data_IF_638462356588
#
_entry.id   IF_638462356588
#
_cell.length_a   1.000
_cell.length_b   1.000
_cell.length_c   1.000
_cell.angle_alpha   90.00
_cell.angle_beta   90.00
_cell.angle_gamma   90.00
#
_symmetry.space_group_name_H-M   'P 1'
#
loop_
_entity.id
_entity.type
_entity.pdbx_description
1 polymer ?
#
# COMPACT_ATOMS: atom_id res chain seq x y z
N UNK A 1 36.46 -50.07 59.47
CA UNK A 1 36.96 -50.76 58.85
C UNK A 1 37.45 -50.98 57.56
N UNK A 2 39.04 -49.80 57.00
CA UNK A 2 39.94 -50.31 57.15
C UNK A 2 40.49 -50.86 55.86
N UNK A 3 40.86 -50.51 55.27
CA UNK A 3 42.09 -50.66 54.96
C UNK A 3 42.67 -50.65 53.06
N UNK A 4 43.28 -50.15 52.36
CA UNK A 4 44.45 -49.70 51.76
C UNK A 4 45.22 -51.05 50.79
N UNK A 5 45.84 -50.31 49.91
CA UNK A 5 47.09 -50.06 48.97
C UNK A 5 47.27 -49.81 48.18
N UNK A 6 47.79 -49.36 47.52
CA UNK A 6 49.45 -48.79 46.31
C UNK A 6 50.02 -49.47 46.66
N UNK A 7 50.81 -50.00 45.15
CA UNK A 7 51.46 -49.36 43.95
C UNK A 7 51.95 -50.42 42.90
N UNK A 8 52.67 -49.42 42.12
CA UNK A 8 53.53 -49.90 41.23
C UNK A 8 53.13 -49.47 39.43
N UNK A 9 53.77 -48.74 39.00
CA UNK A 9 54.84 -48.09 38.38
C UNK A 9 55.80 -48.94 37.06
N UNK A 10 55.30 -48.15 36.12
CA UNK A 10 56.51 -47.70 34.94
C UNK A 10 56.24 -48.64 33.71
N UNK A 11 55.87 -47.88 32.29
CA UNK A 11 56.85 -47.89 31.49
C UNK A 11 56.55 -46.78 30.32
N UNK A 12 57.56 -46.28 30.47
CA UNK A 12 58.04 -44.51 29.03
C UNK A 12 57.95 -45.46 27.86
N UNK A 13 57.17 -44.24 26.75
CA UNK A 13 57.98 -44.57 25.57
C UNK A 13 57.04 -44.92 24.50
N UNK A 14 57.03 -44.04 23.05
CA UNK A 14 57.47 -42.84 22.90
C UNK A 14 56.03 -41.93 22.24
N UNK A 15 56.55 -40.61 21.77
CA UNK A 15 55.61 -39.62 21.08
C UNK A 15 55.61 -39.94 19.72
N UNK A 16 54.67 -39.44 19.24
CA UNK A 16 54.50 -39.32 18.15
C UNK A 16 53.96 -38.39 17.53
N UNK A 17 54.12 -37.40 16.92
CA UNK A 17 53.51 -36.14 16.68
C UNK A 17 52.58 -36.08 15.67
N UNK A 18 51.19 -35.69 16.09
CA UNK A 18 50.15 -35.19 15.15
C UNK A 18 50.80 -34.01 14.21
N UNK A 19 50.24 -33.53 13.40
CA UNK A 19 50.21 -32.75 12.67
C UNK A 19 49.39 -31.45 13.12
N UNK A 20 49.57 -29.98 13.02
CA UNK A 20 48.79 -29.04 13.65
C UNK A 20 47.58 -28.56 12.17
N UNK A 21 46.44 -29.02 12.73
CA UNK A 21 45.03 -28.43 11.92
C UNK A 21 44.81 -27.17 11.99
N UNK A 22 45.55 -26.61 11.12
CA UNK A 22 45.31 -24.98 10.83
C UNK A 22 43.68 -24.66 11.07
N UNK A 23 43.29 -23.90 11.94
CA UNK A 23 42.05 -23.06 11.81
C UNK A 23 41.45 -22.35 10.62
N UNK A 24 40.49 -22.80 10.50
CA UNK A 24 40.18 -22.00 8.68
C UNK A 24 40.10 -19.83 9.21
N UNK A 25 40.78 -19.64 8.19
CA UNK A 25 40.59 -18.19 8.13
C UNK A 25 39.01 -18.03 8.14
N UNK A 26 38.63 -16.63 9.52
CA UNK A 26 37.70 -16.10 9.32
C UNK A 26 37.67 -15.00 7.88
N UNK A 27 36.72 -15.43 7.15
CA UNK A 27 36.81 -14.15 6.11
C UNK A 27 35.93 -13.21 6.21
N UNK A 28 36.70 -11.98 6.72
CA UNK A 28 36.17 -10.88 6.86
C UNK A 28 34.93 -10.81 5.29
N UNK A 29 34.18 -9.77 6.15
CA UNK A 29 32.85 -9.34 5.10
C UNK A 29 33.33 -8.68 4.13
N UNK A 30 32.65 -8.74 3.01
CA UNK A 30 32.98 -8.47 1.89
C UNK A 30 32.57 -6.69 2.43
N UNK A 31 33.21 -5.82 2.19
CA UNK A 31 32.87 -4.55 2.44
C UNK A 31 32.14 -4.14 0.50
N UNK A 32 30.79 -3.99 0.98
CA UNK A 32 29.65 -3.43 -0.50
C UNK A 32 30.01 -2.71 -0.85
N UNK A 33 30.75 -2.69 -2.27
CA UNK A 33 30.98 -1.48 -3.46
C UNK A 33 29.95 -0.75 -3.28
N UNK A 34 30.17 0.41 -3.23
CA UNK A 34 29.51 1.36 -3.56
C UNK A 34 28.39 1.30 -4.80
N UNK A 35 27.32 1.38 -4.59
CA UNK A 35 26.51 1.19 -5.81
C UNK A 35 26.56 2.74 -7.08
N UNK A 36 26.86 1.80 -8.12
CA UNK A 36 27.51 2.89 -9.05
C UNK A 36 26.16 3.93 -9.16
N UNK A 37 25.95 5.01 -9.18
CA UNK A 37 25.22 6.05 -9.41
C UNK A 37 24.91 6.08 -11.09
N UNK A 38 23.52 5.74 -11.19
CA UNK A 38 23.11 5.90 -12.76
C UNK A 38 23.50 7.14 -13.21
N UNK A 39 23.72 7.29 -14.71
CA UNK A 39 24.38 8.32 -14.90
C UNK A 39 23.20 9.63 -15.13
N UNK A 40 23.43 10.29 -14.85
CA UNK A 40 22.32 11.66 -14.27
C UNK A 40 21.52 11.92 -16.08
N UNK A 41 20.51 11.64 -15.59
CA UNK A 41 19.20 11.94 -17.27
C UNK A 41 19.06 13.71 -17.04
N UNK A 42 18.77 13.90 -18.31
CA UNK A 42 18.02 15.17 -18.13
C UNK A 42 16.21 15.22 -17.87
N UNK A 43 16.32 14.16 -17.43
CA UNK A 43 14.57 14.04 -17.79
C UNK A 43 13.98 14.32 -15.74
N UNK A 44 12.91 14.70 -16.07
CA UNK A 44 12.07 15.51 -14.54
C UNK A 44 10.75 14.37 -14.36
N UNK A 45 10.96 13.78 -13.35
CA UNK A 45 9.17 12.92 -12.87
C UNK A 45 9.06 13.25 -12.12
N UNK A 46 7.69 13.94 -12.14
CA UNK A 46 6.54 14.49 -10.95
C UNK A 46 5.72 13.24 -10.07
N UNK A 47 5.30 13.47 -8.76
CA UNK A 47 4.28 12.60 -8.98
C UNK A 47 3.40 13.44 -7.70
N UNK A 48 2.68 13.62 -8.16
CA UNK A 48 1.38 14.08 -7.14
C UNK A 48 0.50 13.45 -6.23
N UNK A 49 0.72 13.39 -4.56
CA UNK A 49 0.11 12.40 -4.37
C UNK A 49 -1.43 13.31 -3.52
N UNK A 50 -2.41 12.74 -3.19
CA UNK A 50 -3.75 13.15 -2.72
C UNK A 50 -3.91 14.00 -1.69
N UNK A 51 -2.60 13.68 -1.15
CA UNK A 51 -2.88 15.21 0.41
C UNK A 51 -1.14 15.22 1.19
N UNK A 52 -0.87 16.08 1.58
CA UNK A 52 -0.24 16.09 2.62
C UNK A 52 -0.47 15.40 3.74
N UNK A 53 0.47 15.46 4.51
CA UNK A 53 0.37 14.91 6.36
C UNK A 53 -0.38 13.28 6.03
N UNK A 54 -0.71 12.48 5.33
CA UNK A 54 -1.08 11.49 5.34
C UNK A 54 0.48 10.47 5.11
N UNK A 55 0.90 9.40 6.57
CA UNK A 55 1.85 8.82 6.06
C UNK A 55 1.97 7.82 5.10
N UNK A 56 0.52 7.33 4.33
CA UNK A 56 0.61 6.28 3.18
C UNK A 56 1.38 7.08 2.20
N UNK A 57 0.84 8.70 1.59
CA UNK A 57 0.87 9.03 0.27
C UNK A 57 2.61 9.48 0.99
N UNK A 58 2.90 9.72 1.61
CA UNK A 58 4.49 10.23 2.03
C UNK A 58 5.27 8.68 1.74
N UNK A 59 5.07 7.47 1.92
CA UNK A 59 5.67 6.45 1.92
C UNK A 59 5.58 5.94 0.27
N UNK A 60 4.57 6.48 -0.41
CA UNK A 60 4.27 6.35 -1.64
C UNK A 60 5.36 7.13 -2.80
N UNK A 61 5.32 8.23 -2.23
CA UNK A 61 6.27 9.53 -2.86
C UNK A 61 7.62 9.11 -2.70
N UNK A 62 7.99 8.49 -1.61
CA UNK A 62 9.43 7.91 -1.05
C UNK A 62 9.63 6.76 -1.87
N UNK A 63 9.30 5.82 -2.70
CA UNK A 63 8.93 4.80 -3.47
C UNK A 63 9.49 5.81 -4.53
N UNK A 64 8.46 5.89 -5.07
CA UNK A 64 8.92 7.04 -6.38
C UNK A 64 10.24 7.64 -6.44
N UNK A 65 10.62 8.84 -5.44
CA UNK A 65 11.81 9.67 -5.60
C UNK A 65 12.84 8.42 -5.45
N UNK A 66 12.99 7.32 -4.95
CA UNK A 66 13.87 6.14 -4.70
C UNK A 66 13.94 5.96 -6.14
N UNK A 67 13.12 5.47 -6.70
CA UNK A 67 13.46 4.69 -8.18
C UNK A 67 13.72 6.05 -9.41
N UNK A 68 13.33 7.38 -8.84
CA UNK A 68 13.56 7.73 -9.64
C UNK A 68 15.39 8.39 -9.09
N UNK A 69 15.91 7.93 -8.63
CA UNK A 69 17.15 8.48 -8.13
C UNK A 69 17.89 7.21 -8.75
N UNK A 70 17.54 6.03 -9.14
CA UNK A 70 18.24 4.86 -9.09
C UNK A 70 18.34 4.80 -11.13
N UNK A 71 17.03 5.54 -11.76
CA UNK A 71 17.14 5.90 -12.53
C UNK A 71 18.05 7.01 -13.45
N UNK A 72 18.35 7.61 -12.28
CA UNK A 72 19.23 8.70 -12.84
C UNK A 72 18.37 10.18 -13.43
N UNK A 73 17.28 10.16 -12.67
CA UNK A 73 15.78 10.89 -12.94
C UNK A 73 15.74 12.05 -12.16
N UNK A 74 15.74 13.24 -12.36
CA UNK A 74 15.33 14.75 -11.21
C UNK A 74 13.52 14.06 -10.77
N UNK A 75 12.99 13.79 -9.78
CA UNK A 75 12.23 13.70 -8.96
C UNK A 75 11.39 15.13 -8.76
N UNK A 76 10.12 15.42 -8.61
CA UNK A 76 9.30 16.08 -7.85
C UNK A 76 8.40 15.89 -7.40
N UNK A 77 8.12 16.10 -5.80
CA UNK A 77 6.73 15.66 -5.40
C UNK A 77 6.25 16.79 -4.95
N UNK A 78 4.73 17.00 -5.39
CA UNK A 78 4.13 18.18 -5.48
C UNK A 78 2.74 17.64 -4.73
N UNK A 79 2.46 17.93 -3.65
CA UNK A 79 1.67 17.98 -2.75
C UNK A 79 0.16 18.69 -3.26
N UNK A 80 -1.55 18.65 -3.72
CA UNK A 80 -1.83 19.41 -3.33
C UNK A 80 -2.59 20.23 -2.05
N UNK A 81 -2.98 21.23 -2.24
CA UNK A 81 -3.14 22.31 -0.92
C UNK A 81 -4.36 21.49 -0.09
N UNK A 82 -5.22 20.69 -0.72
CA UNK A 82 -6.74 19.97 0.12
C UNK A 82 -6.56 19.10 -1.09
N UNK A 83 -7.28 17.75 -0.62
CA UNK A 83 -8.24 16.89 -1.18
C UNK A 83 -9.12 17.16 -2.54
N UNK A 84 -9.25 18.37 -3.00
CA UNK A 84 -10.18 18.43 -3.67
C UNK A 84 -9.19 18.24 -4.95
N UNK A 85 -9.84 18.11 -6.34
CA UNK A 85 -9.81 18.16 -8.04
C UNK A 85 -9.16 19.33 -8.19
N UNK A 86 -9.83 20.59 -7.55
CA UNK A 86 -8.92 21.93 -8.09
C UNK A 86 -8.16 22.22 -7.74
N UNK A 87 -7.25 21.57 -6.37
CA UNK A 87 -6.27 22.13 -5.97
C UNK A 87 -5.18 20.87 -6.79
N UNK A 88 -5.51 19.83 -7.13
CA UNK A 88 -4.96 18.72 -7.89
C UNK A 88 -4.74 19.86 -9.30
N UNK A 89 -5.57 20.05 -10.17
CA UNK A 89 -5.53 20.88 -11.66
C UNK A 89 -4.70 22.13 -11.18
N UNK A 90 -4.36 22.36 -9.81
CA UNK A 90 -3.63 23.45 -9.71
C UNK A 90 -1.97 23.32 -9.91
N UNK A 91 -1.86 21.79 -8.96
CA UNK A 91 -0.54 21.00 -9.40
C UNK A 91 0.18 20.78 -10.34
N UNK A 92 -1.02 20.29 -11.59
CA UNK A 92 -0.76 19.60 -12.56
C UNK A 92 -0.43 20.89 -13.40
N UNK A 93 -1.02 21.54 -13.55
CA UNK A 93 -0.78 22.62 -14.20
C UNK A 93 0.45 23.23 -14.35
N UNK A 94 0.65 23.49 -12.93
CA UNK A 94 2.21 24.11 -12.92
C UNK A 94 3.39 23.12 -12.81
N UNK A 95 3.18 22.12 -12.99
CA UNK A 95 4.03 20.77 -13.40
C UNK A 95 4.45 21.19 -15.17
N UNK A 96 2.82 21.31 -15.29
CA UNK A 96 3.24 21.32 -17.26
C UNK A 96 3.44 22.67 -17.52
N UNK A 97 3.33 23.65 -16.99
CA UNK A 97 4.63 24.82 -17.46
C UNK A 97 5.82 25.04 -16.84
N UNK A 98 6.54 23.45 -15.86
CA UNK A 98 7.55 23.71 -15.48
C UNK A 98 8.40 22.36 -17.13
N UNK A 99 7.69 21.76 -17.68
CA UNK A 99 8.07 21.17 -18.40
C UNK A 99 8.36 19.70 -18.15
N UNK A 100 7.96 19.30 -17.18
CA UNK A 100 8.72 17.83 -16.75
C UNK A 100 7.90 16.72 -17.96
N UNK A 101 8.56 15.84 -17.77
CA UNK A 101 8.73 14.71 -18.88
C UNK A 101 7.86 13.16 -18.53
N UNK A 102 7.57 13.47 -17.36
CA UNK A 102 6.68 12.63 -16.88
C UNK A 102 5.04 12.91 -15.56
N UNK A 103 4.58 12.51 -15.23
CA UNK A 103 3.61 12.40 -14.14
C UNK A 103 2.82 11.69 -13.53
N UNK A 104 2.81 11.24 -12.19
CA UNK A 104 2.42 10.23 -11.84
C UNK A 104 1.12 10.86 -11.07
N UNK A 105 -0.24 10.11 -10.97
CA UNK A 105 -1.14 10.98 -10.01
C UNK A 105 -1.58 10.02 -9.13
N UNK A 106 -1.80 10.44 -8.03
CA UNK A 106 -2.96 9.64 -7.20
C UNK A 106 -4.38 10.87 -7.21
N UNK A 107 -5.04 10.05 -8.16
CA UNK A 107 -6.56 10.97 -8.32
C UNK A 107 -7.31 11.28 -6.97
N UNK A 108 -7.37 12.79 -6.56
CA UNK A 108 -9.09 12.70 -5.55
C UNK A 108 -10.20 12.53 -6.57
N UNK A 109 -10.23 12.88 -8.06
CA UNK A 109 -11.59 12.96 -8.36
C UNK A 109 -10.98 12.11 -9.69
N UNK A 110 -11.36 11.17 -10.68
CA UNK A 110 -11.95 10.61 -11.49
C UNK A 110 -12.07 11.52 -12.97
N UNK A 111 -13.00 12.13 -12.60
CA UNK A 111 -13.96 12.61 -13.86
C UNK A 111 -13.38 13.97 -13.86
N UNK A 112 -13.14 14.81 -12.71
CA UNK A 112 -12.57 16.56 -13.04
C UNK A 112 -11.54 16.28 -13.41
N UNK A 113 -10.26 15.57 -13.41
CA UNK A 113 -8.73 15.64 -13.56
C UNK A 113 -8.73 15.26 -14.95
N UNK A 114 -9.82 14.59 -15.93
CA UNK A 114 -9.99 14.04 -17.22
C UNK A 114 -9.26 14.98 -18.24
N UNK A 115 -9.45 16.27 -18.11
CA UNK A 115 -9.26 17.53 -19.13
C UNK A 115 -7.81 17.58 -18.62
N UNK A 116 -7.13 17.67 -18.08
CA UNK A 116 -6.04 18.47 -17.29
C UNK A 116 -5.18 17.31 -17.30
N UNK A 117 -5.39 16.03 -17.39
CA UNK A 117 -4.65 14.86 -17.63
C UNK A 117 -4.10 14.54 -19.33
N UNK A 118 -5.56 14.73 -19.94
CA UNK A 118 -5.11 14.87 -21.68
C UNK A 118 -4.73 16.10 -21.98
N UNK A 119 -4.99 17.13 -21.43
CA UNK A 119 -4.11 18.20 -21.86
C UNK A 119 -2.44 18.30 -21.84
N UNK A 120 -2.39 17.67 -20.59
CA UNK A 120 -0.58 17.39 -20.38
C UNK A 120 -0.04 16.47 -21.13
N UNK A 121 -0.96 15.47 -21.62
CA UNK A 121 -0.57 14.49 -22.44
C UNK A 121 -0.22 14.94 -23.83
N UNK A 122 -1.21 16.15 -24.62
CA UNK A 122 -1.01 17.25 -25.79
C UNK A 122 0.25 17.66 -25.83
N UNK A 123 0.59 17.58 -24.45
CA UNK A 123 1.88 18.78 -24.45
C UNK A 123 2.47 17.48 -24.18
N UNK A 124 2.88 16.21 -24.94
CA UNK A 124 3.89 15.54 -24.77
C UNK A 124 4.24 14.81 -23.54
N UNK A 125 3.68 15.36 -22.66
CA UNK A 125 4.29 14.87 -21.02
C UNK A 125 3.52 12.89 -20.85
N UNK A 126 4.44 12.33 -20.49
CA UNK A 126 3.84 11.24 -19.88
C UNK A 126 2.83 11.19 -18.64
N UNK A 127 1.44 10.89 -18.76
CA UNK A 127 1.20 10.53 -17.68
C UNK A 127 0.40 9.46 -17.42
N UNK A 128 0.38 8.89 -16.32
CA UNK A 128 0.43 7.59 -15.15
C UNK A 128 -0.62 8.26 -14.07
N UNK A 129 -2.01 7.33 -13.83
CA UNK A 129 -2.13 6.99 -12.60
C UNK A 129 -1.66 6.03 -11.64
N UNK A 130 -1.81 6.13 -10.24
CA UNK A 130 -1.28 5.30 -9.37
C UNK A 130 -1.90 5.13 -8.38
N UNK A 131 -2.37 4.46 -7.40
CA UNK A 131 -2.83 4.18 -6.31
C UNK A 131 -4.93 4.73 -6.58
N UNK A 132 -4.80 5.96 -7.06
CA UNK A 132 -6.47 5.69 -7.24
C UNK A 132 -6.20 6.54 -8.60
N UNK A 133 -7.51 5.78 -9.73
CA UNK A 133 -7.31 5.83 -11.03
C UNK A 133 -8.23 7.39 -11.88
N UNK A 134 -7.65 7.62 -12.60
CA UNK A 134 -8.73 8.92 -13.46
C UNK A 134 -8.34 8.75 -14.72
N UNK A 135 -9.34 9.13 -15.32
CA UNK A 135 -10.04 9.06 -16.82
C UNK A 135 -8.93 10.38 -17.43
N UNK A 136 -8.40 10.35 -18.57
CA UNK A 136 -6.96 11.15 -19.56
C UNK A 136 -5.81 10.01 -19.50
N UNK A 137 -5.28 9.41 -18.35
CA UNK A 137 -4.42 9.17 -17.96
C UNK A 137 -3.80 7.84 -19.25
N UNK A 138 -3.00 7.50 -19.15
CA UNK A 138 -1.91 6.54 -20.36
C UNK A 138 -2.16 4.84 -19.37
N UNK A 139 -1.64 4.86 -18.49
CA UNK A 139 -2.06 3.83 -17.43
C UNK A 139 -2.22 3.99 -16.03
N UNK A 140 -2.82 2.97 -15.32
CA UNK A 140 -3.02 2.70 -14.35
C UNK A 140 -2.03 2.02 -13.59
N UNK A 141 -1.44 2.27 -12.62
CA UNK A 141 -0.36 1.59 -11.73
C UNK A 141 -1.20 1.35 -10.28
N UNK A 142 -2.09 0.31 -10.21
CA UNK A 142 -2.75 -0.06 -9.20
C UNK A 142 -2.20 -1.28 -8.22
N UNK A 143 -2.19 -0.64 -7.04
CA UNK A 143 -1.51 -1.17 -6.01
C UNK A 143 -2.02 -2.99 -5.45
N UNK A 144 -3.40 -3.08 -6.08
CA UNK A 144 -3.96 -4.11 -5.67
C UNK A 144 -5.58 -4.35 -7.21
N UNK A 145 -5.83 -5.48 -7.30
CA UNK A 145 -6.69 -5.67 -8.01
C UNK A 145 -7.84 -5.88 -7.07
N UNK A 146 -8.99 -4.58 -7.90
CA UNK A 146 -10.09 -4.04 -6.94
C UNK A 146 -11.07 -4.77 -6.22
N UNK A 147 -11.24 -6.11 -7.17
CA UNK A 147 -12.52 -6.67 -7.01
C UNK A 147 -11.48 -7.84 -5.64
N UNK A 148 -10.44 -8.22 -5.89
CA UNK A 148 -9.16 -8.58 -4.63
C UNK A 148 -9.68 -8.19 -3.47
N UNK A 149 -9.44 -6.48 -3.43
CA UNK A 149 -9.68 -5.16 -1.90
C UNK A 149 -10.82 -5.71 -1.79
N UNK A 150 -12.57 -5.76 -2.88
CA UNK A 150 -13.15 -5.73 -2.49
C UNK A 150 -13.79 -7.08 -1.90
N UNK A 151 -13.08 -8.45 -2.10
CA UNK A 151 -13.30 -9.76 -1.57
C UNK A 151 -12.72 -9.74 -0.19
N UNK A 152 -11.58 -9.15 0.12
CA UNK A 152 -10.85 -9.30 1.48
C UNK A 152 -11.53 -8.58 2.56
N UNK A 153 -12.27 -7.52 1.89
CA UNK A 153 -12.90 -6.75 2.89
C UNK A 153 -14.28 -7.46 3.23
N UNK A 154 -14.81 -7.80 2.25
CA UNK A 154 -15.96 -8.52 2.80
C UNK A 154 -16.28 -9.63 3.52
N UNK A 155 -15.00 -10.68 3.23
CA UNK A 155 -14.84 -11.66 3.79
C UNK A 155 -14.30 -11.42 5.29
N UNK A 156 -13.39 -10.36 5.48
CA UNK A 156 -13.55 -9.68 7.25
C UNK A 156 -14.40 -9.51 7.73
N UNK A 157 -15.36 -8.80 7.00
CA UNK A 157 -16.45 -7.87 7.71
C UNK A 157 -17.90 -9.33 7.90
N UNK A 158 -17.47 -10.83 7.14
CA UNK A 158 -18.14 -12.01 7.34
C UNK A 158 -17.55 -12.55 8.56
N UNK A 159 -16.67 -12.94 8.42
CA UNK A 159 -15.83 -13.39 9.79
C UNK A 159 -16.02 -12.58 11.20
N UNK A 160 -15.80 -11.21 11.08
CA UNK A 160 -15.89 -10.57 12.65
C UNK A 160 -17.43 -10.56 12.78
N UNK A 161 -17.97 -10.32 12.27
CA UNK A 161 -19.66 -10.82 12.25
C UNK A 161 -20.22 -12.00 12.35
N UNK A 162 -19.49 -12.59 12.10
CA UNK A 162 -19.77 -14.40 12.70
C UNK A 162 -20.95 -14.41 11.31
N UNK A 163 -20.70 -14.15 10.05
CA UNK A 163 -21.56 -14.10 9.13
C UNK A 163 -23.02 -13.50 8.64
N UNK A 164 -23.30 -12.72 10.08
CA UNK A 164 -24.73 -12.13 9.98
C UNK A 164 -24.51 -11.11 10.80
N UNK A 165 -25.25 -9.92 10.73
CA UNK A 165 -25.34 -8.78 11.27
C UNK A 165 -24.95 -7.55 10.52
N UNK A 166 -25.35 -6.40 11.72
CA UNK A 166 -24.83 -5.50 10.95
C UNK A 166 -23.61 -4.98 10.91
N UNK A 167 -23.07 -4.25 9.33
CA UNK A 167 -22.01 -3.44 9.38
C UNK A 167 -22.13 -2.47 8.99
N UNK A 168 -21.31 -1.34 8.99
CA UNK A 168 -21.30 -0.01 8.60
C UNK A 168 -19.54 0.65 7.69
N UNK A 169 -19.50 1.03 6.77
CA UNK A 169 -18.53 2.05 6.35
C UNK A 169 -18.15 3.01 6.58
N UNK A 170 -16.51 3.24 7.14
CA UNK A 170 -16.31 4.39 6.94
C UNK A 170 -15.32 5.05 6.16
N UNK A 171 -15.35 5.16 4.99
CA UNK A 171 -14.50 5.84 3.84
C UNK A 171 -14.14 6.98 3.96
N UNK A 172 -13.14 7.73 2.49
CA UNK A 172 -12.36 8.84 2.66
C UNK A 172 -13.46 10.34 2.40
N UNK A 173 -13.18 10.75 1.06
CA UNK A 173 -14.05 11.44 1.02
C UNK A 173 -15.04 10.71 -0.39
N UNK A 174 -16.04 11.36 -0.13
CA UNK A 174 -16.89 10.74 -1.47
C UNK A 174 -17.38 10.27 -2.73
N UNK A 175 -15.85 11.66 -3.15
CA UNK A 175 -15.52 11.59 -4.88
C UNK A 175 -14.32 10.75 -4.64
N UNK A 176 -14.13 9.89 -3.94
CA UNK A 176 -12.25 9.31 -3.72
C UNK A 176 -12.49 7.78 -4.59
N UNK A 177 -11.84 7.95 -5.43
CA UNK A 177 -12.04 7.07 -6.73
C UNK A 177 -11.53 5.11 -6.23
N UNK A 178 -10.92 5.47 -5.61
CA UNK A 178 -10.17 3.94 -5.31
C UNK A 178 -10.89 3.21 -4.42
N UNK A 179 -11.65 4.23 -3.14
CA UNK A 179 -11.95 3.55 -1.86
C UNK A 179 -13.81 3.43 -2.82
N UNK A 180 -14.06 4.36 -3.71
CA UNK A 180 -15.69 3.84 -4.70
C UNK A 180 -15.36 2.50 -5.36
N UNK A 181 -14.16 2.78 -5.48
CA UNK A 181 -14.05 1.20 -6.72
C UNK A 181 -14.17 -0.10 -5.61
N UNK A 182 -13.45 -0.02 -4.19
CA UNK A 182 -13.96 -1.00 -3.78
C UNK A 182 -14.99 -1.72 -2.87
N UNK A 183 -15.64 -0.11 -2.74
CA UNK A 183 -16.68 -0.02 -2.28
C UNK A 183 -17.73 -0.83 -3.30
N UNK A 184 -18.00 -0.30 -4.81
CA UNK A 184 -18.44 -0.85 -5.62
C UNK A 184 -18.26 -2.31 -5.72
N UNK A 185 -16.84 -2.77 -5.64
CA UNK A 185 -16.70 -4.63 -5.55
C UNK A 185 -17.11 -4.95 -4.49
N UNK A 186 -17.37 -4.87 -3.45
CA UNK A 186 -17.71 -4.91 -2.28
C UNK A 186 -19.59 -5.52 -2.74
N UNK A 187 -20.50 -4.32 -3.03
CA UNK A 187 -21.60 -4.54 -3.11
C UNK A 187 -21.57 -5.42 -4.43
N UNK A 188 -21.13 -5.93 -5.55
CA UNK A 188 -21.04 -6.71 -6.29
C UNK A 188 -20.76 -8.03 -6.07
N UNK A 189 -20.30 -8.38 -4.73
CA UNK A 189 -19.72 -9.40 -4.23
C UNK A 189 -20.59 -9.86 -3.22
N UNK A 190 -21.29 -9.10 -2.45
CA UNK A 190 -22.15 -9.08 -1.37
C UNK A 190 -23.39 -9.36 -2.28
N UNK A 191 -24.00 -8.73 -3.32
CA UNK A 191 -25.29 -9.58 -3.83
C UNK A 191 -25.01 -10.56 -4.72
N UNK A 192 -23.94 -11.03 -5.06
CA UNK A 192 -23.52 -11.95 -6.04
C UNK A 192 -23.27 -13.40 -5.03
N UNK A 193 -23.27 -13.10 -3.83
CA UNK A 193 -22.86 -14.82 -3.04
C UNK A 193 -23.85 -15.05 -2.01
N UNK A 194 -24.91 -16.38 -1.92
CA UNK A 194 -25.73 -16.52 -1.29
C UNK A 194 -25.23 -16.10 0.25
N UNK A 195 -23.81 -16.43 0.66
CA UNK A 195 -22.80 -16.67 1.61
C UNK A 195 -22.88 -15.76 2.34
N UNK A 196 -23.20 -14.30 2.08
CA UNK A 196 -23.35 -12.98 2.89
C UNK A 196 -24.53 -12.70 2.44
N UNK A 197 -25.52 -13.25 2.34
CA UNK A 197 -27.14 -13.25 2.70
C UNK A 197 -27.43 -12.27 3.82
N UNK A 198 -26.79 -12.42 4.99
CA UNK A 198 -27.15 -12.21 6.14
C UNK A 198 -26.14 -11.01 6.56
N UNK A 199 -25.59 -10.38 6.14
CA UNK A 199 -25.04 -9.07 6.53
C UNK A 199 -25.93 -7.65 5.83
N UNK A 200 -25.61 -7.40 6.72
CA UNK A 200 -26.98 -5.78 6.98
C UNK A 200 -25.88 -4.97 6.97
N UNK A 201 -25.48 -4.06 5.37
CA UNK A 201 -24.46 -3.13 5.53
C UNK A 201 -25.80 -1.52 5.43
N UNK A 202 -25.69 -1.07 6.89
CA UNK A 202 -26.53 -0.37 7.31
C UNK A 202 -26.49 1.60 7.24
N UNK A 203 -24.89 1.56 6.84
CA UNK A 203 -24.86 3.17 5.79
C UNK A 203 -23.13 2.89 5.96
N UNK A 204 -22.81 4.19 4.46
CA UNK A 204 -21.73 4.90 4.28
C UNK A 204 -22.19 5.98 4.59
N UNK A 205 -20.62 6.21 5.72
CA UNK A 205 -20.07 7.59 6.21
C UNK A 205 -18.71 8.23 5.49
N UNK A 206 -18.51 9.22 5.48
CA UNK A 206 -17.14 9.54 4.52
C UNK A 206 -16.49 10.29 6.00
N UNK A 207 -15.26 10.10 6.16
CA UNK A 207 -14.37 10.81 7.16
C UNK A 207 -13.57 11.80 6.26
N UNK A 208 -13.25 11.93 5.50
CA UNK A 208 -12.51 12.98 4.56
C UNK A 208 -11.26 12.86 4.45
N UNK A 209 -10.77 11.47 4.90
CA UNK A 209 -9.43 11.31 5.32
C UNK A 209 -8.78 12.18 6.26
N UNK A 210 -9.73 12.57 6.93
CA UNK A 210 -9.32 13.62 8.43
C UNK A 210 -9.91 12.94 9.72
N UNK A 211 -8.61 12.79 10.60
CA UNK A 211 -8.70 11.95 11.65
C UNK A 211 -9.38 12.14 12.52
N UNK A 212 -10.06 13.53 12.82
CA UNK A 212 -10.27 13.99 13.87
C UNK A 212 -12.40 13.64 13.45
N UNK A 213 -12.40 14.31 11.91
CA UNK A 213 -13.54 13.73 11.45
C UNK A 213 -13.38 12.24 11.32
N UNK A 214 -13.31 11.49 11.04
CA UNK A 214 -13.46 9.89 11.09
C UNK A 214 -13.88 9.47 12.14
N UNK A 215 -12.56 10.10 13.84
CA UNK A 215 -13.12 9.65 14.64
C UNK A 215 -14.68 10.16 15.50
N UNK A 216 -15.05 11.27 15.21
CA UNK A 216 -16.29 11.91 15.13
C UNK A 216 -17.46 10.68 14.49
N UNK A 217 -17.21 10.19 13.47
CA UNK A 217 -17.97 9.90 12.70
C UNK A 217 -17.77 8.17 13.47
N UNK A 218 -16.55 7.47 13.77
CA UNK A 218 -17.08 6.16 14.39
C UNK A 218 -17.84 6.38 15.77
N UNK A 219 -17.69 7.95 16.37
CA UNK A 219 -18.53 7.79 17.86
C UNK A 219 -20.27 8.10 17.24
N UNK A 220 -20.60 8.71 16.25
CA UNK A 220 -21.47 8.57 15.33
C UNK A 220 -22.21 6.97 14.89
N UNK A 221 -21.86 6.51 14.28
CA UNK A 221 -21.95 5.13 14.02
C UNK A 221 -22.51 4.22 15.39
N UNK A 222 -21.43 4.14 16.44
CA UNK A 222 -21.69 3.47 17.98
C UNK A 222 -22.63 4.29 18.37
N UNK A 223 -22.87 5.31 18.82
CA UNK A 223 -24.34 5.81 18.80
C UNK A 223 -25.65 5.42 18.42
N UNK A 224 -25.40 5.38 17.16
CA UNK A 224 -27.18 5.65 15.98
C UNK A 224 -27.31 4.05 15.49
N UNK A 225 -26.35 3.02 16.04
CA UNK A 225 -26.46 1.78 15.71
C UNK A 225 -26.17 0.77 17.09
N UNK A 226 -27.05 0.42 17.18
CA UNK A 226 -26.36 -0.05 18.60
C UNK A 226 -25.94 -1.52 18.47
N UNK A 227 -26.28 -2.47 17.57
CA UNK A 227 -26.65 -3.79 17.00
C UNK A 227 -25.39 -3.84 16.21
N UNK A 228 -24.28 -2.68 15.59
CA UNK A 228 -23.17 -2.41 14.98
C UNK A 228 -22.27 -3.76 15.20
N UNK A 229 -21.80 -4.46 14.57
CA UNK A 229 -21.02 -5.35 14.75
C UNK A 229 -19.82 -5.06 14.24
N UNK A 230 -19.25 -4.79 13.17
CA UNK A 230 -18.47 -3.84 12.18
C UNK A 230 -18.26 -2.81 11.64
N UNK A 231 -17.30 -2.16 11.99
CA UNK A 231 -16.60 -0.95 10.96
C UNK A 231 -15.87 -1.30 10.19
N UNK A 232 -16.01 -1.46 8.59
CA UNK A 232 -15.22 -1.80 7.58
C UNK A 232 -14.72 -0.07 7.16
N UNK A 233 -13.33 0.13 7.37
CA UNK A 233 -12.36 1.78 7.15
C UNK A 233 -11.57 1.12 5.45
N UNK A 234 -11.78 1.23 4.38
CA UNK A 234 -11.29 1.45 3.10
C UNK A 234 -10.06 2.53 3.22
N UNK A 235 -9.49 2.90 4.06
CA UNK A 235 -8.52 3.78 4.24
C UNK A 235 -7.85 3.91 5.88
N UNK A 236 -6.32 4.35 5.26
CA UNK A 236 -5.61 4.35 6.44
C UNK A 236 -6.15 5.17 7.68
N UNK A 237 -5.99 6.79 7.05
CA UNK A 237 -6.78 7.09 8.24
C UNK A 237 -7.77 6.92 9.30
N UNK A 238 -8.86 6.63 8.15
CA UNK A 238 -10.09 6.04 8.50
C UNK A 238 -10.16 4.98 9.96
N UNK A 239 -9.37 3.63 9.32
CA UNK A 239 -8.93 2.93 10.21
C UNK A 239 -8.39 2.75 11.48
N UNK A 240 -7.46 3.74 11.26
CA UNK A 240 -6.45 3.93 13.05
C UNK A 240 -7.58 5.32 13.59
N UNK A 241 -8.52 6.00 13.12
CA UNK A 241 -9.28 6.53 14.18
C UNK A 241 -10.49 5.95 14.70
N UNK A 242 -10.90 5.03 13.55
CA UNK A 242 -11.92 3.94 13.69
C UNK A 242 -11.70 2.94 15.16
N UNK A 243 -10.10 2.66 15.25
CA UNK A 243 -9.53 1.82 16.09
C UNK A 243 -9.43 2.38 17.12
N UNK A 244 -8.81 3.70 17.52
CA UNK A 244 -8.70 4.23 18.51
C UNK A 244 -10.40 4.80 19.56
N UNK A 245 -11.25 5.30 18.26
CA UNK A 245 -12.42 5.18 18.79
C UNK A 245 -12.93 4.89 19.86
N UNK A 246 -13.03 3.07 19.02
CA UNK A 246 -13.49 2.10 19.33
C UNK A 246 -12.85 1.44 20.63
N UNK A 247 -11.28 1.28 20.56
CA UNK A 247 -11.15 1.25 22.23
C UNK A 247 -11.22 2.33 23.22
N UNK A 248 -11.28 3.67 22.88
CA UNK A 248 -11.38 4.31 23.78
C UNK A 248 -12.71 4.04 24.24
N UNK A 249 -13.95 3.48 23.66
CA UNK A 249 -15.06 3.69 24.47
C UNK A 249 -15.32 2.30 25.11
N UNK A 250 -14.30 1.37 24.82
CA UNK A 250 -14.51 -0.12 25.40
C UNK A 250 -15.40 -0.97 24.45
N UNK A 251 -16.18 -0.54 23.21
CA UNK A 251 -16.91 -1.41 22.51
C UNK A 251 -16.50 -2.59 22.30
N UNK A 252 -17.56 -3.42 22.13
CA UNK A 252 -16.83 -4.45 21.55
C UNK A 252 -16.89 -4.49 19.83
N UNK A 253 -17.37 -3.47 19.28
CA UNK A 253 -17.40 -3.77 17.80
C UNK A 253 -15.85 -4.12 16.93
N UNK A 254 -15.89 -4.52 16.08
CA UNK A 254 -14.77 -4.97 15.39
C UNK A 254 -14.41 -3.89 14.25
N UNK A 255 -13.49 -3.79 14.09
CA UNK A 255 -12.66 -2.68 12.90
C UNK A 255 -12.31 -3.46 11.30
N UNK A 256 -12.39 -3.31 10.62
CA UNK A 256 -11.67 -4.58 9.12
C UNK A 256 -11.06 -3.28 8.70
N UNK A 257 -10.59 -3.51 7.58
CA UNK A 257 -10.38 -2.45 6.72
C UNK A 257 -8.60 -2.64 6.01
N UNK A 258 -8.24 -1.44 5.40
CA UNK A 258 -6.80 -1.31 4.84
C UNK A 258 -6.46 -0.46 5.81
N UNK A 259 -4.94 -0.72 6.54
CA UNK A 259 -4.22 0.16 7.38
C UNK A 259 -2.85 -0.13 7.51
N UNK A 260 -1.75 1.03 7.51
CA UNK A 260 -0.88 1.17 7.57
C UNK A 260 -0.28 0.28 8.68
N UNK A 261 0.92 -0.87 8.78
CA UNK A 261 1.50 -1.51 10.02
C UNK A 261 2.04 -0.21 11.31
N UNK A 262 2.82 -0.09 10.71
CA UNK A 262 3.16 1.69 11.62
C UNK A 262 2.63 2.22 12.67
N UNK A 263 1.11 2.31 11.96
CA UNK A 263 -0.11 3.28 13.03
C UNK A 263 -0.57 2.23 13.75
N UNK A 264 -1.01 0.97 13.06
CA UNK A 264 -1.78 -0.17 13.42
C UNK A 264 -1.41 -0.97 14.39
N UNK A 265 -0.11 -0.94 14.33
CA UNK A 265 0.81 -1.80 15.38
C UNK A 265 0.35 -2.23 16.93
N UNK A 266 -0.73 -1.08 17.58
CA UNK A 266 -1.15 -1.01 18.84
C UNK A 266 -2.32 -1.77 18.46
N UNK A 267 -3.34 -1.60 17.77
CA UNK A 267 -4.70 -2.05 17.71
C UNK A 267 -5.13 -3.33 17.11
N UNK A 268 -3.60 -4.29 16.57
CA UNK A 268 -4.11 -5.21 15.79
C UNK A 268 -3.54 -6.52 16.82
N UNK A 269 -4.72 -7.42 16.74
CA UNK A 269 -4.84 -8.48 17.29
C UNK A 269 -5.81 -9.16 18.37
N UNK A 270 -5.65 -10.15 19.14
CA UNK A 270 -6.53 -10.48 19.92
C UNK A 270 -7.00 -9.81 20.79
N UNK A 271 -8.09 -9.57 21.41
CA UNK A 271 -8.75 -8.89 22.29
C UNK A 271 -8.72 -7.14 21.63
N UNK A 272 -8.24 -7.04 20.96
CA UNK A 272 -7.96 -5.45 20.09
C UNK A 272 -9.21 -5.07 19.09
N UNK A 273 -9.42 -4.24 18.87
CA UNK A 273 -10.07 -3.33 18.12
C UNK A 273 -10.27 -3.99 16.67
N UNK A 274 -9.28 -4.21 15.98
CA UNK A 274 -8.73 -4.95 14.76
C UNK A 274 -8.47 -6.37 14.89
N UNK A 275 -8.88 -7.34 14.64
CA UNK A 275 -7.96 -8.86 14.35
C UNK A 275 -7.32 -8.56 13.70
N UNK A 276 -7.49 -7.98 12.19
CA UNK A 276 -6.55 -8.49 11.33
C UNK A 276 -7.03 -7.38 10.40
N UNK A 277 -6.20 -6.90 9.14
CA UNK A 277 -6.26 -5.85 8.14
C UNK A 277 -5.21 -6.10 7.08
N UNK A 278 -5.32 -5.38 5.79
CA UNK A 278 -5.07 -5.44 4.97
C UNK A 278 -4.04 -4.37 4.28
N UNK A 279 -3.38 -4.61 3.76
CA UNK A 279 -2.96 -3.46 2.78
C UNK A 279 -1.72 -4.13 1.75
N UNK A 280 -1.11 -3.21 1.38
CA UNK A 280 0.00 -3.41 0.17
C UNK A 280 0.98 -2.40 0.82
N UNK A 281 2.43 -2.66 -0.39
CA UNK A 281 3.29 -2.00 -0.08
C UNK A 281 3.36 -0.23 -0.66
N UNK A 282 3.42 0.69 -0.25
CA UNK A 282 3.09 1.82 -0.97
C UNK A 282 4.34 2.50 -1.55
N UNK A 283 5.22 1.88 -0.76
CA UNK A 283 7.05 2.31 -1.47
C UNK A 283 6.72 1.71 -2.76
N UNK A 284 6.23 0.16 -2.94
CA UNK A 284 6.47 -0.29 -4.06
C UNK A 284 5.71 0.43 -5.33
N UNK A 285 4.26 0.72 -4.59
CA UNK A 285 3.56 1.42 -6.36
C UNK A 285 4.36 2.60 -6.51
N UNK A 286 4.62 3.31 -5.88
CA UNK A 286 5.10 4.86 -6.22
C UNK A 286 6.55 4.56 -6.87
N UNK A 287 7.41 3.28 -6.93
CA UNK A 287 8.58 3.02 -7.67
C UNK A 287 8.39 2.09 -8.81
N UNK A 288 6.58 1.72 -8.98
CA UNK A 288 6.03 0.90 -10.23
C UNK A 288 5.84 2.50 -11.50
N UNK A 289 5.16 3.62 -10.47
CA UNK A 289 4.59 4.23 -11.58
C UNK A 289 5.85 5.02 -12.11
N UNK A 290 7.25 5.21 -11.10
CA UNK A 290 7.85 6.28 -12.18
C UNK A 290 8.97 5.43 -13.27
N UNK A 291 8.91 3.84 -12.93
CA UNK A 291 9.44 2.74 -13.59
C UNK A 291 8.57 2.67 -15.15
N UNK A 292 7.21 2.66 -14.46
CA UNK A 292 6.08 3.09 -15.79
C UNK A 292 6.39 3.92 -16.22
N UNK A 293 6.52 5.37 -16.10
CA UNK A 293 6.76 6.68 -17.08
C UNK A 293 8.04 6.49 -17.72
N UNK A 294 9.28 5.88 -16.62
CA UNK A 294 10.26 5.47 -17.86
C UNK A 294 10.11 4.82 -18.79
N UNK A 295 9.32 4.10 -19.25
CA UNK A 295 8.85 2.84 -19.91
C UNK A 295 8.34 3.33 -21.55
N UNK A 296 7.34 3.35 -20.55
CA UNK A 296 7.29 4.79 -22.10
C UNK A 296 7.67 5.71 -22.76
N UNK A 297 8.77 6.43 -22.31
CA UNK A 297 9.89 7.40 -22.35
C UNK A 297 10.45 6.33 -23.16
N UNK A 298 11.38 5.87 -23.16
CA UNK A 298 11.66 4.53 -23.62
C UNK A 298 11.49 3.78 -24.70
N UNK A 299 10.10 3.68 -24.68
CA UNK A 299 9.23 3.12 -25.92
C UNK A 299 9.09 1.95 -25.25
N UNK A 300 9.42 1.09 -23.97
CA UNK A 300 9.06 -0.38 -23.63
C UNK A 300 7.63 -0.79 -23.57
N UNK A 301 6.95 0.32 -23.70
CA UNK A 301 5.63 0.27 -24.10
C UNK A 301 4.77 1.32 -23.82
N UNK A 302 3.81 0.89 -24.74
CA UNK A 302 2.58 2.19 -25.01
C UNK A 302 1.44 2.14 -24.25
N UNK A 303 1.73 1.36 -23.07
CA UNK A 303 0.47 1.01 -22.50
C UNK A 303 -0.80 0.54 -23.24
N UNK A 304 -0.52 -0.63 -23.81
CA UNK A 304 -1.35 -1.26 -24.57
C UNK A 304 -1.49 -2.48 -24.12
N UNK A 305 -2.45 -3.44 -23.75
CA UNK A 305 -2.91 -4.85 -23.08
C UNK A 305 -2.42 -5.68 -23.81
N UNK A 306 -1.17 -6.20 -22.80
CA UNK A 306 -1.05 -7.69 -23.19
C UNK A 306 0.88 -7.35 -23.50
N UNK A 307 1.37 -6.16 -23.44
CA UNK A 307 2.54 -5.65 -23.31
C UNK A 307 3.06 -5.58 -21.86
N UNK A 308 4.73 -5.66 -21.56
CA UNK A 308 4.96 -5.82 -20.51
C UNK A 308 6.08 -4.81 -20.61
N UNK A 309 6.22 -4.13 -19.09
CA UNK A 309 7.61 -3.30 -18.27
C UNK A 309 8.48 -4.01 -17.68
N UNK A 310 9.56 -4.06 -17.14
CA UNK A 310 10.43 -4.57 -15.83
C UNK A 310 10.25 -2.86 -15.04
N UNK A 311 10.30 -3.49 -14.04
CA UNK A 311 10.69 -2.38 -13.00
C UNK A 311 12.01 -2.75 -12.09
N UNK A 312 12.47 -1.56 -11.57
CA UNK A 312 14.00 -1.93 -11.34
C UNK A 312 14.14 -2.76 -10.06
N UNK A 313 12.96 -3.34 -9.55
CA UNK A 313 13.26 -4.85 -8.62
C UNK A 313 13.28 -5.62 -8.92
N UNK A 314 13.78 -5.55 -10.75
CA UNK A 314 13.21 -6.83 -11.48
C UNK A 314 12.08 -7.82 -11.56
N UNK A 315 10.61 -6.86 -11.01
CA UNK A 315 10.02 -7.31 -10.89
C UNK A 315 8.98 -7.14 -12.63
N UNK A 316 8.02 -8.16 -13.31
CA UNK A 316 7.56 -7.65 -14.60
C UNK A 316 5.98 -6.98 -14.88
N UNK A 317 5.59 -6.29 -15.27
CA UNK A 317 4.61 -6.06 -15.05
C UNK A 317 3.68 -6.27 -16.33
N UNK A 318 2.60 -6.99 -16.32
CA UNK A 318 1.55 -7.00 -17.66
C UNK A 318 0.89 -5.64 -17.80
N UNK A 319 0.60 -5.01 -19.04
CA UNK A 319 -0.59 -4.09 -19.06
C UNK A 319 -2.17 -5.12 -18.90
N UNK A 320 -2.88 -4.83 -18.27
CA UNK A 320 -3.93 -5.56 -18.66
C UNK A 320 -5.25 -4.76 -18.29
N UNK A 321 -6.35 -5.44 -19.20
CA UNK A 321 -7.75 -4.62 -19.18
C UNK A 321 -8.33 -3.66 -18.30
N UNK A 322 -8.75 -2.46 -18.81
CA UNK A 322 -9.60 -1.79 -17.41
C UNK A 322 -10.54 -2.51 -16.79
N UNK A 323 -11.51 -1.86 -16.02
CA UNK A 323 -12.75 -2.83 -15.31
C UNK A 323 -13.76 -1.12 -14.98
N UNK A 324 -14.52 -0.61 -15.64
CA UNK A 324 -15.14 0.51 -15.54
C UNK A 324 -16.39 -0.17 -14.89
N UNK A 325 -16.75 -1.20 -14.83
CA UNK A 325 -17.85 -1.48 -13.32
C UNK A 325 -17.07 -1.11 -11.84
N UNK A 326 -16.61 -1.25 -11.85
CA UNK A 326 -15.90 -0.83 -10.67
C UNK A 326 -14.89 0.30 -10.35
N UNK A 327 -15.11 1.19 -11.16
CA UNK A 327 -14.51 2.59 -11.49
C UNK A 327 -12.55 2.44 -11.45
N UNK A 328 -12.47 1.62 -12.55
CA UNK A 328 -11.07 1.60 -13.17
C UNK A 328 -11.11 2.41 -14.89
N UNK A 329 -10.97 3.07 -15.05
CA UNK A 329 -10.81 3.60 -16.62
C UNK A 329 -9.91 3.71 -17.48
N UNK A 330 -8.41 3.23 -17.29
CA UNK A 330 -7.61 2.98 -17.66
C UNK A 330 -7.17 1.21 -17.87
N UNK A 331 -6.28 1.40 -18.74
CA UNK A 331 -5.57 0.16 -18.92
C UNK A 331 -4.84 -0.14 -17.77
N UNK A 332 -4.38 -0.91 -16.97
CA UNK A 332 -3.40 -1.04 -15.32
C UNK A 332 -2.68 -1.85 -15.68
N UNK A 333 -1.84 -2.08 -14.43
CA UNK A 333 -0.97 -2.88 -14.22
C UNK A 333 -1.03 -3.33 -12.65
N UNK A 334 -0.78 -4.49 -12.03
CA UNK A 334 -1.35 -4.64 -10.64
C UNK A 334 0.08 -5.02 -10.17
N UNK A 335 0.32 -4.29 -8.59
CA UNK A 335 1.28 -4.17 -8.09
C UNK A 335 2.13 -5.15 -7.44
N UNK A 336 0.30 -6.07 -6.84
CA UNK A 336 0.89 -6.90 -6.06
C UNK A 336 -0.85 -7.45 -5.34
N UNK A 337 -1.07 -8.29 -5.20
CA UNK A 337 -1.98 -9.11 -3.68
C UNK A 337 -2.25 -7.94 -2.92
N UNK A 338 -2.93 -8.05 -2.13
CA UNK A 338 -3.55 -7.77 -0.60
C UNK A 338 -2.80 -8.38 0.24
N UNK A 339 -1.98 -7.83 1.34
CA UNK A 339 -1.10 -8.49 1.99
C UNK A 339 -2.07 -8.15 3.39
N UNK A 340 -2.11 -9.77 3.95
CA UNK A 340 -3.18 -9.77 5.55
C UNK A 340 -1.91 -9.73 6.77
N UNK A 341 -1.86 -8.64 6.87
CA UNK A 341 -1.73 -7.94 8.73
C UNK A 341 -2.25 -8.62 10.17
N UNK A 342 -1.65 -9.29 11.05
CA UNK A 342 -2.65 -9.93 11.91
C UNK A 342 -0.62 -9.87 13.44
N UNK A 343 -1.34 -9.86 14.42
CA UNK A 343 -0.78 -9.76 15.77
C UNK A 343 0.74 -10.21 15.38
N UNK A 344 1.25 -11.56 14.38
CA UNK A 344 2.63 -12.41 14.26
C UNK A 344 3.45 -11.61 13.49
N UNK A 345 2.33 -10.42 12.69
CA UNK A 345 3.58 -10.16 11.46
C UNK A 345 3.45 -8.46 11.50
N UNK A 346 2.81 -7.74 12.28
CA UNK A 346 2.77 -6.19 12.00
C UNK A 346 3.52 -5.58 12.50
N UNK A 347 4.42 -6.42 13.99
CA UNK A 347 5.57 -5.51 14.24
C UNK A 347 6.68 -5.59 13.51
N UNK A 348 6.88 -6.53 12.58
CA UNK A 348 8.24 -6.45 11.57
C UNK A 348 7.68 -5.59 10.29
N UNK A 349 6.68 -5.16 9.78
CA UNK A 349 5.69 -4.40 8.81
C UNK A 349 6.18 -3.19 9.63
N UNK A 350 5.72 -2.48 11.01
CA UNK A 350 5.83 -1.74 11.28
C UNK A 350 6.80 -0.94 11.04
N UNK A 351 8.19 -1.70 10.88
CA UNK A 351 9.35 -1.37 10.42
C UNK A 351 9.84 -0.41 9.16
N UNK A 352 9.04 -0.92 8.51
CA UNK A 352 9.10 -1.33 7.05
C UNK A 352 8.65 0.05 6.23
N UNK A 353 7.17 0.53 6.79
CA UNK A 353 6.03 1.20 6.22
C UNK A 353 5.02 1.57 7.05
#
# INVERSE_FOLDING_TARGET
VACSSTPAATEEAPATEAPAEEAPAEEAPAEEAPAEEAPASDLTFAIVPKSAGNPYNEREASGFEEACAALGVTSIVQYPEDTSAEAQITVINNLVAQGVDGIAVAANDAEALESTLQAARDSGIVVVTLDSDAKGSQLFVNQAGVTEVGQVLVDSIYDMTGGEGQFAVLSATSTATNQNSWIAAMEQIIAGDAKYENLEWVVTVYGDDESQKSYDETESLMTNYPDLKVICCPTTVGILACAQAVQNSGSAIKVAGLGLPSEMNGYVGEGLPCPYMYLWNPIDVGACAAYAIQAFIDGATTGAVGETYTAGNGSTYEVIEKDESVGVYTPQVIVGPPFEFTADNIAEWAEVY
#
